data_IF_275722193598
#
_entry.id   IF_275722193598
#
_cell.length_a   1.000
_cell.length_b   1.000
_cell.length_c   1.000
_cell.angle_alpha   90.00
_cell.angle_beta   90.00
_cell.angle_gamma   90.00
#
_symmetry.space_group_name_H-M   'P 1'
#
loop_
_entity.id
_entity.type
_entity.pdbx_description
1 polymer ?
#
# COMPACT_ATOMS: atom_id res chain seq x y z
N UNK A 1 -16.94 -17.56 7.65
CA UNK A 1 -16.16 -17.20 5.96
C UNK A 1 -15.82 -15.41 5.61
N UNK A 2 -16.68 -15.00 6.62
CA UNK A 2 -16.29 -13.19 6.64
C UNK A 2 -14.70 -13.04 6.94
N UNK A 3 -14.35 -13.56 8.29
CA UNK A 3 -13.14 -13.07 8.71
C UNK A 3 -11.94 -13.64 8.16
N UNK A 4 -12.27 -14.59 7.40
CA UNK A 4 -11.47 -15.27 6.10
C UNK A 4 -10.75 -14.31 5.36
N UNK A 5 -11.66 -13.46 4.63
CA UNK A 5 -12.04 -12.96 3.50
C UNK A 5 -10.75 -11.27 3.63
N UNK A 6 -10.97 -11.12 5.14
CA UNK A 6 -11.23 -9.92 5.94
C UNK A 6 -9.27 -10.01 5.15
N UNK A 7 -9.06 -10.72 6.22
CA UNK A 7 -7.91 -11.56 6.32
C UNK A 7 -6.96 -11.45 5.16
N UNK A 8 -7.42 -12.25 4.10
CA UNK A 8 -7.14 -12.45 2.74
C UNK A 8 -6.61 -10.89 1.88
N UNK A 9 -7.35 -9.65 2.11
CA UNK A 9 -7.25 -8.71 2.06
C UNK A 9 -6.51 -7.60 2.87
N UNK A 10 -6.08 -8.03 3.93
CA UNK A 10 -5.37 -7.49 5.16
C UNK A 10 -3.50 -8.35 5.02
N UNK A 11 -4.01 -9.11 4.46
CA UNK A 11 -2.51 -9.61 4.36
C UNK A 11 -2.13 -9.49 2.58
N UNK A 12 -3.24 -10.04 2.00
CA UNK A 12 -2.92 -9.61 0.12
C UNK A 12 -2.07 -8.22 0.07
N UNK A 13 -2.82 -7.90 0.56
CA UNK A 13 -2.50 -6.60 0.20
C UNK A 13 -1.37 -5.77 0.19
N UNK A 14 -0.70 -5.69 1.37
CA UNK A 14 0.58 -5.46 1.50
C UNK A 14 2.02 -6.63 0.70
N UNK A 15 1.31 -7.36 0.65
CA UNK A 15 2.30 -8.94 -0.20
C UNK A 15 1.88 -8.12 -1.30
N UNK A 16 1.42 -8.14 -2.14
CA UNK A 16 1.47 -7.48 -3.82
C UNK A 16 1.97 -6.37 -3.47
N UNK A 17 1.60 -5.26 -2.62
CA UNK A 17 2.43 -3.82 -2.85
C UNK A 17 3.64 -3.86 -2.81
N UNK A 18 4.39 -4.44 -1.53
CA UNK A 18 5.61 -5.29 -1.70
C UNK A 18 6.28 -5.13 -2.73
N UNK A 19 5.76 -6.73 -3.50
CA UNK A 19 6.37 -7.48 -4.79
C UNK A 19 6.70 -6.33 -5.69
N UNK A 20 5.03 -5.44 -6.08
CA UNK A 20 4.64 -4.11 -6.93
C UNK A 20 5.65 -3.38 -6.88
N UNK A 21 6.13 -2.54 -5.79
CA UNK A 21 6.96 -1.76 -5.16
C UNK A 21 8.51 -2.13 -5.72
N UNK A 22 9.04 -3.34 -5.63
CA UNK A 22 10.39 -3.54 -5.78
C UNK A 22 10.52 -3.97 -6.74
N UNK A 23 9.52 -4.63 -8.07
CA UNK A 23 9.48 -4.60 -9.50
C UNK A 23 9.95 -3.10 -9.70
N UNK A 24 8.71 -1.97 -9.33
CA UNK A 24 9.13 -0.61 -9.98
C UNK A 24 10.12 -0.23 -9.68
N UNK A 25 11.42 -0.51 -8.26
CA UNK A 25 12.49 0.07 -7.86
C UNK A 25 13.33 -0.94 -8.65
N UNK A 26 13.25 -1.78 -9.01
CA UNK A 26 14.52 -2.51 -10.17
C UNK A 26 14.48 -1.81 -11.18
N UNK A 27 13.36 -1.66 -11.61
CA UNK A 27 12.93 -1.06 -13.17
C UNK A 27 13.50 0.23 -12.77
N UNK A 28 13.22 1.53 -12.26
CA UNK A 28 14.04 2.80 -11.79
C UNK A 28 15.22 2.50 -11.82
N UNK A 29 15.91 1.31 -10.80
CA UNK A 29 17.44 1.39 -10.60
C UNK A 29 18.68 0.70 -11.85
N UNK A 30 17.70 0.47 -13.22
CA UNK A 30 18.43 0.42 -14.26
C UNK A 30 18.83 -1.73 -14.23
N UNK A 31 18.24 -2.22 -13.23
CA UNK A 31 18.38 -3.38 -13.49
C UNK A 31 19.47 -3.91 -11.95
N UNK A 32 20.44 -3.00 -12.00
CA UNK A 32 21.65 -3.35 -11.02
C UNK A 32 21.42 -3.22 -9.83
N UNK A 33 21.68 -4.85 -9.38
CA UNK A 33 21.43 -5.23 -7.77
C UNK A 33 22.91 -5.27 -7.16
N UNK A 34 23.51 -4.01 -7.56
CA UNK A 34 25.14 -4.08 -6.85
C UNK A 34 25.11 -4.34 -5.46
N UNK A 35 24.12 -3.82 -4.16
CA UNK A 35 23.57 -4.83 -3.11
C UNK A 35 22.55 -5.21 -2.84
N UNK A 36 22.40 -6.18 -2.43
CA UNK A 36 20.72 -6.81 -2.05
C UNK A 36 19.96 -6.29 -0.73
N UNK A 37 21.48 -5.90 0.58
CA UNK A 37 21.38 -5.45 1.66
C UNK A 37 20.27 -4.16 2.24
N UNK A 38 20.27 -3.58 1.61
CA UNK A 38 19.65 -1.91 1.13
C UNK A 38 18.25 -2.73 0.92
N UNK A 39 17.90 -3.18 -0.38
CA UNK A 39 16.59 -3.55 -1.22
C UNK A 39 16.23 -4.70 0.24
N UNK A 40 16.71 -5.19 0.79
CA UNK A 40 16.14 -6.27 1.97
C UNK A 40 15.67 -5.05 2.91
N UNK A 41 16.55 -4.62 3.39
CA UNK A 41 15.78 -3.68 4.81
C UNK A 41 14.91 -3.00 3.93
N UNK A 42 15.00 -2.08 2.36
CA UNK A 42 14.09 -1.69 2.39
C UNK A 42 13.02 -2.19 1.79
N UNK A 43 12.46 -3.72 1.68
CA UNK A 43 11.50 -4.64 0.85
C UNK A 43 10.58 -5.40 2.48
N UNK A 44 11.49 -4.67 3.35
CA UNK A 44 11.10 -5.07 4.98
C UNK A 44 10.54 -4.35 5.62
N UNK A 45 10.74 -3.04 5.51
CA UNK A 45 10.19 -1.95 6.03
C UNK A 45 8.95 -1.07 4.83
N UNK A 46 9.04 -1.67 4.33
CA UNK A 46 7.96 -1.73 3.03
C UNK A 46 6.88 -2.94 3.19
N UNK A 47 7.19 -3.74 4.02
CA UNK A 47 6.31 -5.18 4.25
C UNK A 47 5.11 -4.55 5.82
N UNK A 48 6.29 -3.66 6.59
CA UNK A 48 5.98 -3.24 7.73
C UNK A 48 4.85 -2.16 7.45
N UNK A 49 5.24 -1.04 6.45
CA UNK A 49 4.50 -0.10 6.41
C UNK A 49 3.35 -0.42 5.54
N UNK A 50 3.08 -1.62 4.92
CA UNK A 50 2.17 -1.72 3.85
C UNK A 50 0.93 -2.56 4.94
N UNK A 51 1.58 -3.23 5.42
CA UNK A 51 1.00 -3.83 6.59
C UNK A 51 -0.06 -2.92 7.38
N UNK A 52 0.52 -1.76 7.99
CA UNK A 52 0.20 -0.90 9.01
C UNK A 52 -0.92 0.29 8.02
N UNK A 53 -0.63 0.35 6.99
CA UNK A 53 -1.06 1.07 6.07
C UNK A 53 -2.30 0.29 5.44
N UNK A 54 -2.48 -0.90 5.48
CA UNK A 54 -3.33 -1.57 5.17
C UNK A 54 -4.51 -2.16 6.07
N UNK A 55 -4.30 -2.09 7.38
CA UNK A 55 -5.22 -1.92 8.68
C UNK A 55 -5.82 -0.42 8.61
N UNK A 56 -5.42 0.43 8.55
CA UNK A 56 -5.78 1.60 8.90
C UNK A 56 -6.51 1.95 7.53
N UNK A 57 -6.12 1.79 6.12
CA UNK A 57 -7.02 1.56 4.98
C UNK A 57 -8.56 1.01 5.81
N UNK A 58 -8.45 -0.33 6.24
CA UNK A 58 -9.61 -1.37 5.83
C UNK A 58 -10.30 -0.43 7.81
N UNK A 59 -10.15 0.04 8.61
CA UNK A 59 -10.44 0.85 9.85
C UNK A 59 -11.37 1.90 8.70
N UNK A 60 -10.68 2.83 8.26
CA UNK A 60 -11.12 4.06 7.71
C UNK A 60 -12.25 3.77 6.62
N UNK A 61 -11.81 2.79 5.85
CA UNK A 61 -13.22 2.24 4.78
C UNK A 61 -14.46 1.70 5.65
N UNK A 62 -13.95 1.11 6.58
CA UNK A 62 -15.40 0.80 7.93
C UNK A 62 -15.93 2.14 7.93
N UNK A 63 -14.81 2.96 8.91
CA UNK A 63 -15.52 4.34 9.38
C UNK A 63 -16.49 5.29 8.30
N UNK A 64 -15.84 5.25 7.06
CA UNK A 64 -16.54 5.84 6.22
C UNK A 64 -18.47 5.58 6.09
N UNK A 65 -19.36 6.49 6.01
CA UNK A 65 -20.80 6.36 5.92
C UNK A 65 -21.03 6.90 4.44
N UNK A 66 -20.01 7.57 3.98
CA UNK A 66 -20.59 8.09 2.46
C UNK A 66 -21.33 6.79 1.60
N UNK A 67 -22.35 7.20 0.91
CA UNK A 67 -22.72 6.32 0.19
C UNK A 67 -22.72 5.65 -1.05
N UNK A 68 -21.67 6.48 -1.70
CA UNK A 68 -20.95 5.53 -2.98
C UNK A 68 -19.54 5.24 -2.61
N UNK A 69 -19.15 3.85 -3.14
CA UNK A 69 -18.12 3.47 -3.19
C UNK A 69 -16.93 4.01 -3.97
N UNK A 70 -17.32 4.58 -4.86
CA UNK A 70 -16.31 5.19 -5.77
C UNK A 70 -15.72 6.79 -4.90
N UNK A 71 -16.46 6.98 -4.26
CA UNK A 71 -15.50 8.47 -3.08
C UNK A 71 -14.78 8.01 -2.30
N UNK A 72 -15.50 6.65 -1.43
CA UNK A 72 -14.73 6.01 -0.23
C UNK A 72 -13.80 5.53 -1.26
N UNK A 73 -13.04 4.78 -2.46
CA UNK A 73 -12.14 4.32 -3.06
C UNK A 73 -10.72 5.31 -3.11
N UNK A 74 -11.18 6.41 -3.93
CA UNK A 74 -11.03 7.98 -3.97
C UNK A 74 -9.93 8.19 -3.10
N UNK A 75 -10.97 8.57 -1.66
CA UNK A 75 -10.53 8.98 -0.40
C UNK A 75 -9.20 8.11 0.10
N UNK A 76 -9.17 6.95 -0.08
CA UNK A 76 -8.52 5.87 0.63
C UNK A 76 -7.00 5.97 -0.51
N UNK A 77 -6.87 6.00 -1.73
CA UNK A 77 -6.21 6.39 -2.45
C UNK A 77 -5.60 7.44 -2.28
N UNK A 78 -5.99 8.93 -1.82
CA UNK A 78 -5.48 9.93 -1.72
C UNK A 78 -4.73 9.84 -0.42
N UNK A 79 -5.21 9.19 0.45
CA UNK A 79 -5.03 9.22 1.92
C UNK A 79 -3.63 8.27 2.01
N UNK A 80 -3.54 7.30 1.36
CA UNK A 80 -2.24 5.92 1.22
C UNK A 80 -1.48 6.80 0.81
N UNK A 81 -1.23 7.75 -0.53
CA UNK A 81 -0.57 8.55 -1.10
C UNK A 81 0.25 9.55 0.02
N UNK A 82 -1.03 10.12 0.71
CA UNK A 82 -0.36 11.44 1.33
C UNK A 82 0.01 10.83 2.91
N UNK A 83 -0.21 9.58 3.35
CA UNK A 83 0.02 9.21 4.78
C UNK A 83 1.39 8.77 4.23
N UNK A 84 1.95 8.04 3.06
CA UNK A 84 3.42 7.33 2.50
C UNK A 84 4.13 8.54 2.48
N UNK A 85 4.04 10.02 1.53
CA UNK A 85 5.00 10.73 1.68
C UNK A 85 4.90 11.66 3.18
N UNK A 86 4.11 11.55 4.03
CA UNK A 86 4.43 12.18 5.36
C UNK A 86 5.02 11.90 6.06
N UNK A 87 4.73 10.25 6.03
CA UNK A 87 5.77 9.62 6.97
C UNK A 87 7.34 8.96 6.35
N UNK A 88 7.69 9.45 5.28
CA UNK A 88 8.78 9.59 4.77
C UNK A 88 9.89 10.79 5.22
N UNK A 89 8.96 12.12 5.49
CA UNK A 89 9.25 13.36 5.76
C UNK A 89 9.53 13.02 7.30
N UNK A 90 8.67 11.97 8.48
CA UNK A 90 9.08 11.86 9.89
C UNK A 90 10.70 10.65 9.80
N UNK A 91 10.74 10.32 8.50
CA UNK A 91 12.03 9.39 8.89
C UNK A 91 13.45 10.43 8.45
N UNK A 92 13.01 11.79 8.04
CA UNK A 92 14.38 12.91 8.08
C UNK A 92 15.02 12.03 6.43
N UNK A 93 14.28 11.32 5.86
CA UNK A 93 14.77 10.72 4.35
C UNK A 93 15.05 12.09 3.50
N UNK A 94 15.80 11.49 2.25
CA UNK A 94 15.97 12.60 1.65
C UNK A 94 14.92 12.76 0.24
N UNK A 95 14.44 14.00 -0.33
CA UNK A 95 13.27 14.31 -1.16
C UNK A 95 13.01 12.56 -2.33
N UNK A 96 14.10 12.37 -2.77
CA UNK A 96 13.77 10.58 -3.23
C UNK A 96 13.16 9.93 -2.57
N UNK A 97 13.23 9.72 -1.27
CA UNK A 97 12.30 9.12 0.08
C UNK A 97 11.17 9.63 0.07
N UNK A 98 10.80 10.36 -0.22
CA UNK A 98 9.52 11.16 0.14
C UNK A 98 8.45 10.87 -1.04
N UNK A 99 9.04 10.87 -2.29
CA UNK A 99 8.74 10.18 -3.61
C UNK A 99 8.37 8.73 -3.29
N UNK A 100 9.65 8.13 -2.48
CA UNK A 100 9.29 6.75 -2.82
C UNK A 100 8.29 6.31 -1.78
N UNK A 101 8.00 7.34 -0.51
CA UNK A 101 7.23 6.97 0.39
C UNK A 101 5.38 7.20 -0.26
N UNK A 102 5.24 8.55 -1.19
CA UNK A 102 4.30 8.36 -1.61
C UNK A 102 3.93 7.29 -2.55
N UNK A 103 5.07 6.57 -3.40
CA UNK A 103 4.50 5.70 -4.48
C UNK A 103 4.02 4.25 -4.18
N UNK A 104 5.11 4.19 -2.58
CA UNK A 104 4.30 2.90 -1.76
C UNK A 104 2.89 3.37 -1.39
N UNK A 105 2.97 4.34 -0.56
CA UNK A 105 1.78 4.13 -0.28
C UNK A 105 0.45 4.26 -1.05
N UNK A 106 0.52 4.79 -2.55
CA UNK A 106 -0.38 4.62 -3.80
C UNK A 106 -0.23 3.12 -3.92
N UNK A 107 0.47 2.68 -3.89
CA UNK A 107 0.70 1.21 -4.74
C UNK A 107 -0.64 0.35 -3.64
N UNK A 108 -0.26 0.78 -2.01
CA UNK A 108 -0.79 0.24 -1.06
C UNK A 108 -2.34 0.12 -1.30
N UNK A 109 -2.68 1.58 -1.51
CA UNK A 109 -4.21 1.74 -1.25
C UNK A 109 -4.78 1.24 -2.60
N UNK A 110 -4.11 1.11 -3.77
CA UNK A 110 -4.65 1.07 -4.73
C UNK A 110 -4.51 -0.65 -5.00
N UNK A 111 -3.74 -1.56 -4.28
CA UNK A 111 -4.12 -3.05 -3.99
C UNK A 111 -4.93 -3.09 -3.30
N UNK A 112 -4.73 -2.47 -2.14
CA UNK A 112 -5.94 -2.70 -1.19
C UNK A 112 -7.61 -2.70 -1.58
N UNK A 113 -7.69 -1.79 -2.57
CA UNK A 113 -8.93 -1.16 -3.50
C UNK A 113 -9.22 -2.58 -4.12
N UNK A 114 -8.30 -2.85 -4.81
CA UNK A 114 -8.67 -4.12 -5.77
C UNK A 114 -8.72 -4.95 -5.31
N UNK A 115 -8.25 -5.45 -4.00
CA UNK A 115 -8.35 -6.95 -3.83
C UNK A 115 -9.90 -7.16 -2.84
N UNK A 116 -10.13 -5.34 -1.92
CA UNK A 116 -11.44 -5.49 -1.62
C UNK A 116 -12.40 -5.25 -2.72
N UNK A 117 -12.50 -4.88 -3.59
CA UNK A 117 -12.93 -5.39 -4.62
C UNK A 117 -13.59 -6.11 -5.10
N UNK A 118 -12.25 -7.21 -5.79
CA UNK A 118 -12.55 -8.31 -6.35
C UNK A 118 -12.98 -9.25 -5.06
N UNK A 119 -12.80 -9.37 -4.11
CA UNK A 119 -13.23 -10.52 -2.95
C UNK A 119 -15.21 -9.96 -2.19
N UNK A 120 -15.15 -8.72 -2.48
CA UNK A 120 -16.45 -8.21 -1.98
C UNK A 120 -17.64 -7.98 -3.27
N UNK A 121 -17.05 -7.86 -4.71
CA UNK A 121 -17.89 -7.81 -5.95
C UNK A 121 -18.14 -8.92 -5.97
N UNK A 122 -17.72 -10.44 -6.12
CA UNK A 122 -17.72 -11.69 -6.80
C UNK A 122 -19.45 -11.94 -6.17
N UNK A 123 -20.13 -11.44 -5.71
CA UNK A 123 -21.37 -11.60 -5.05
C UNK A 123 -22.84 -11.04 -5.44
N UNK A 124 -22.66 -10.43 -6.45
CA UNK A 124 -23.24 -9.90 -7.37
C UNK A 124 -23.89 -10.68 -8.39
#
# INVERSE_FOLDING_TARGET
MTHIRGLAVWLGAPLFASLLCTVVWHIVSGGRFMDWRPWVAIGLMSLIFTFGGSTILALLFSAMTSRSIVYRYLFLVVFGVTAGGTWTLFLGVSPTGVEAGAIYGFVTACVWVALHRLIYRSRA
#
